data_IF_926915106373
#
_entry.id   IF_926915106373
#
_cell.length_a   1.000
_cell.length_b   1.000
_cell.length_c   1.000
_cell.angle_alpha   90.00
_cell.angle_beta   90.00
_cell.angle_gamma   90.00
#
_symmetry.space_group_name_H-M   'P 1'
#
loop_
_entity.id
_entity.type
_entity.pdbx_description
1 polymer ?
#
# COMPACT_ATOMS: atom_id res chain seq x y z
N UNK A 1 -13.95 18.80 -36.23
CA UNK A 1 -14.01 17.39 -35.59
C UNK A 1 -12.79 16.85 -35.19
N UNK A 2 -11.67 17.29 -35.95
CA UNK A 2 -10.08 16.87 -34.79
C UNK A 2 -9.92 17.33 -33.64
N UNK A 3 -10.69 18.73 -33.48
CA UNK A 3 -10.50 18.95 -31.65
C UNK A 3 -10.96 18.04 -31.18
N UNK A 4 -12.70 17.76 -31.15
CA UNK A 4 -13.53 16.74 -30.34
C UNK A 4 -12.49 15.06 -30.34
N UNK A 5 -11.83 14.79 -31.09
CA UNK A 5 -11.17 13.48 -30.62
C UNK A 5 -9.91 14.05 -29.97
N UNK A 6 -9.31 14.74 -30.06
CA UNK A 6 -8.18 15.28 -29.07
C UNK A 6 -8.68 15.66 -27.57
N UNK A 7 -9.80 16.14 -27.44
CA UNK A 7 -10.77 16.39 -26.25
C UNK A 7 -10.97 14.95 -25.49
N UNK A 8 -11.31 13.70 -26.34
CA UNK A 8 -12.33 12.86 -25.54
C UNK A 8 -10.80 11.59 -24.98
N UNK A 9 -9.41 12.19 -26.29
CA UNK A 9 -8.21 11.50 -25.44
C UNK A 9 -7.76 11.57 -24.37
N UNK A 10 -7.47 13.67 -24.31
CA UNK A 10 -7.35 13.90 -22.89
C UNK A 10 -8.10 13.36 -21.68
N UNK A 11 -9.52 13.59 -21.83
CA UNK A 11 -10.51 12.54 -20.75
C UNK A 11 -9.95 11.56 -20.46
N UNK A 12 -9.93 10.32 -21.12
CA UNK A 12 -8.96 8.90 -21.23
C UNK A 12 -8.25 8.87 -19.86
N UNK A 13 -7.29 9.90 -20.54
CA UNK A 13 -5.97 9.75 -19.45
C UNK A 13 -6.18 10.48 -18.29
N UNK A 14 -7.27 11.30 -18.11
CA UNK A 14 -7.20 11.89 -16.98
C UNK A 14 -7.69 11.18 -15.80
N UNK A 15 -8.66 9.52 -16.43
CA UNK A 15 -9.42 9.07 -15.77
C UNK A 15 -8.69 7.97 -15.21
N UNK A 16 -7.44 7.16 -16.28
CA UNK A 16 -6.94 6.28 -15.89
C UNK A 16 -5.75 6.77 -14.67
N UNK A 17 -5.61 8.03 -15.14
CA UNK A 17 -4.52 8.93 -13.77
C UNK A 17 -4.98 8.77 -12.02
N UNK A 18 -6.40 9.14 -12.10
CA UNK A 18 -7.49 9.20 -11.21
C UNK A 18 -7.55 7.95 -10.40
N UNK A 19 -8.13 6.68 -11.42
CA UNK A 19 -7.92 5.34 -10.69
C UNK A 19 -6.79 4.64 -10.53
N UNK A 20 -5.44 5.26 -10.89
CA UNK A 20 -4.32 5.07 -10.17
C UNK A 20 -4.02 5.26 -9.06
N UNK A 21 -4.64 6.64 -8.69
CA UNK A 21 -4.25 7.75 -7.26
C UNK A 21 -5.60 7.20 -6.63
N UNK A 22 -6.11 6.44 -7.02
CA UNK A 22 -7.49 5.99 -5.65
C UNK A 22 -7.38 4.98 -4.77
N UNK A 23 -6.27 3.44 -5.42
CA UNK A 23 -5.35 2.33 -5.11
C UNK A 23 -4.60 2.80 -4.19
N UNK A 24 -3.73 3.94 -4.21
CA UNK A 24 -2.72 4.43 -3.56
C UNK A 24 -3.76 5.42 -2.16
N UNK A 25 -4.66 5.70 -2.14
CA UNK A 25 -4.95 7.08 -1.26
C UNK A 25 -5.01 5.95 0.04
N UNK A 26 -5.54 4.73 0.03
CA UNK A 26 -5.70 3.66 1.11
C UNK A 26 -4.67 3.11 2.24
N UNK A 27 -3.19 3.24 1.42
CA UNK A 27 -2.44 2.91 1.61
C UNK A 27 -1.18 3.76 2.09
N UNK A 28 -1.52 4.96 2.14
CA UNK A 28 -0.95 6.14 2.34
C UNK A 28 -0.20 6.16 3.91
N UNK A 29 -1.09 5.78 4.81
CA UNK A 29 -0.91 5.37 6.12
C UNK A 29 -0.04 4.70 6.45
N UNK A 30 -0.24 3.65 5.72
CA UNK A 30 1.18 2.23 5.52
C UNK A 30 2.41 2.51 5.05
N UNK A 31 2.65 3.58 3.94
CA UNK A 31 3.48 4.37 3.45
C UNK A 31 4.36 5.40 4.44
N UNK A 32 3.37 5.91 5.05
CA UNK A 32 4.54 7.17 5.99
C UNK A 32 4.66 6.03 7.23
N UNK A 33 3.81 5.14 8.01
CA UNK A 33 4.25 4.30 8.84
C UNK A 33 5.45 3.39 8.86
N UNK A 34 5.64 3.04 7.48
CA UNK A 34 6.68 1.81 7.33
C UNK A 34 7.94 3.04 7.08
N UNK A 35 8.02 3.91 6.36
CA UNK A 35 8.90 5.00 6.47
C UNK A 35 9.34 5.63 7.61
N UNK A 36 8.65 5.97 8.48
CA UNK A 36 9.21 6.21 9.78
C UNK A 36 9.65 5.21 10.91
N UNK A 37 8.87 3.97 10.90
CA UNK A 37 9.57 3.08 11.92
C UNK A 37 10.86 2.31 11.08
N UNK A 38 10.91 2.06 9.77
CA UNK A 38 11.85 1.34 9.56
C UNK A 38 13.14 2.76 8.58
N UNK A 39 12.81 3.69 9.19
CA UNK A 39 13.51 5.10 7.89
C UNK A 39 14.07 4.43 6.84
N UNK A 40 13.83 3.67 5.89
CA UNK A 40 13.19 3.84 4.73
C UNK A 40 12.65 4.87 3.65
N UNK A 41 13.16 4.92 2.20
CA UNK A 41 12.40 5.36 1.64
C UNK A 41 10.97 5.29 0.65
N UNK A 42 10.21 6.38 0.77
CA UNK A 42 9.00 5.76 0.22
C UNK A 42 9.15 5.02 -1.43
N UNK A 43 9.93 5.06 -2.01
CA UNK A 43 10.12 4.13 -3.19
C UNK A 43 10.48 2.54 -2.50
N UNK A 44 11.46 2.28 -1.80
CA UNK A 44 11.62 1.46 -1.02
C UNK A 44 10.26 0.95 -0.44
N UNK A 45 8.86 1.34 0.18
CA UNK A 45 8.17 0.93 0.70
C UNK A 45 7.28 1.17 -0.18
N UNK A 46 6.85 1.27 -1.57
CA UNK A 46 5.79 0.91 -2.71
C UNK A 46 6.45 -0.31 -3.47
N UNK A 47 7.99 -0.31 -3.20
CA UNK A 47 8.57 -1.85 -3.77
C UNK A 47 7.93 -2.85 -2.85
N UNK A 48 8.00 -2.80 -1.60
CA UNK A 48 7.79 -4.07 -0.33
C UNK A 48 6.08 -4.41 -0.50
N UNK A 49 5.52 -2.99 -0.78
CA UNK A 49 3.75 -3.21 -0.68
C UNK A 49 3.32 -3.89 -2.01
N UNK A 50 4.12 -3.44 -3.67
CA UNK A 50 3.13 -3.95 -5.00
C UNK A 50 3.90 -6.04 -4.50
N UNK A 51 5.28 -6.23 -4.20
CA UNK A 51 5.61 -7.16 -3.79
C UNK A 51 5.13 -8.18 -2.85
N UNK A 52 4.78 -8.19 -1.26
CA UNK A 52 4.26 -8.42 -0.62
C UNK A 52 2.27 -8.82 -0.80
N UNK A 53 1.51 -7.49 -1.93
CA UNK A 53 0.47 -8.54 -1.89
C UNK A 53 -0.12 -9.43 -2.61
N UNK A 54 0.98 -9.74 -3.50
CA UNK A 54 0.49 -11.44 -4.58
C UNK A 54 0.78 -12.16 -3.35
N UNK A 55 1.89 -12.46 -2.22
CA UNK A 55 2.08 -13.50 -1.32
C UNK A 55 1.09 -13.36 -0.21
N UNK A 56 0.14 -12.70 0.14
CA UNK A 56 -0.89 -12.47 1.17
C UNK A 56 -2.28 -12.99 0.44
N UNK A 57 -3.13 -13.31 1.55
CA UNK A 57 -4.73 -12.93 0.91
C UNK A 57 -4.81 -11.70 1.01
N UNK A 58 -6.20 -11.79 0.09
CA UNK A 58 -6.91 -10.56 0.18
C UNK A 58 -6.85 -9.48 1.28
N UNK A 59 -7.85 -10.17 2.02
CA UNK A 59 -8.41 -9.85 3.70
C UNK A 59 -7.44 -9.65 4.44
N UNK A 60 -6.14 -10.47 4.58
CA UNK A 60 -5.09 -10.12 5.36
C UNK A 60 -4.49 -9.03 4.79
N UNK A 61 -4.62 -8.28 3.59
CA UNK A 61 -3.84 -7.55 3.39
C UNK A 61 -4.40 -5.97 3.82
N UNK A 62 -6.18 -5.99 3.73
CA UNK A 62 -6.77 -5.18 4.23
C UNK A 62 -6.81 -5.31 5.43
N UNK A 63 -6.98 -6.12 6.35
CA UNK A 63 -6.98 -5.74 7.91
C UNK A 63 -5.51 -5.38 8.27
N UNK A 64 -4.37 -5.67 7.54
CA UNK A 64 -2.91 -5.07 7.39
C UNK A 64 -2.94 -3.34 7.46
N UNK A 65 -3.71 -3.08 6.11
CA UNK A 65 -3.86 -1.70 6.15
C UNK A 65 -4.74 -0.95 7.23
N UNK A 66 -6.34 -1.90 7.32
CA UNK A 66 -7.15 -1.10 8.84
C UNK A 66 -6.46 -0.78 10.21
N UNK A 67 -5.18 -1.71 10.60
CA UNK A 67 -4.28 -1.25 11.54
C UNK A 67 -3.62 -0.25 11.40
N UNK A 68 -3.13 0.09 9.86
CA UNK A 68 -2.08 1.24 9.51
C UNK A 68 -3.09 2.55 10.15
N UNK A 69 -4.31 2.85 9.29
CA UNK A 69 -5.14 3.52 9.17
C UNK A 69 -5.69 4.07 10.84
N UNK A 70 -6.61 2.86 11.71
CA UNK A 70 -6.31 2.90 13.31
C UNK A 70 -5.25 3.36 14.25
N UNK A 71 -3.73 3.21 13.79
CA UNK A 71 -2.70 3.44 14.70
C UNK A 71 -2.08 5.22 14.12
N UNK A 72 -3.00 5.23 13.16
CA UNK A 72 -2.83 7.14 12.33
C UNK A 72 -3.85 7.85 13.45
N UNK A 73 -5.05 7.20 13.33
CA UNK A 73 -5.77 7.68 13.80
C UNK A 73 -5.86 7.85 15.94
N UNK A 74 -4.64 7.66 16.20
CA UNK A 74 -4.78 7.17 18.31
C UNK A 74 -5.24 5.79 18.45
N UNK A 75 -6.28 5.22 17.94
CA UNK A 75 -7.21 4.22 18.26
C UNK A 75 -6.09 2.73 18.05
N UNK A 76 -5.92 1.62 18.97
CA UNK A 76 -5.16 1.03 19.30
C UNK A 76 -6.02 -0.43 19.45
N UNK A 77 -6.74 -1.08 18.05
CA UNK A 77 -7.21 -2.30 17.65
C UNK A 77 -6.75 -3.12 17.52
N UNK A 78 -5.64 -3.91 18.14
CA UNK A 78 -4.79 -4.81 18.54
C UNK A 78 -6.14 -6.37 18.65
N UNK A 79 -6.60 -6.60 17.82
CA UNK A 79 -7.20 -7.77 18.08
C UNK A 79 -7.06 -8.97 17.63
N UNK A 80 -7.06 -10.28 18.84
CA UNK A 80 -6.12 -11.73 18.35
C UNK A 80 -6.91 -12.15 17.37
N UNK A 81 -8.12 -11.73 16.67
CA UNK A 81 -8.39 -12.49 15.24
C UNK A 81 -7.71 -11.60 14.17
N UNK A 82 -6.64 -10.32 14.68
CA UNK A 82 -5.84 -9.89 13.40
C UNK A 82 -4.75 -9.75 13.30
N UNK A 83 -4.21 -10.67 14.68
CA UNK A 83 -2.70 -10.49 15.08
C UNK A 83 -1.86 -11.79 13.65
N UNK A 84 -3.25 -12.50 13.51
CA UNK A 84 -2.49 -14.19 12.68
C UNK A 84 -2.05 -13.22 11.31
N UNK A 85 -3.12 -12.49 10.80
CA UNK A 85 -3.23 -11.74 9.44
C UNK A 85 -1.47 -11.32 9.23
N UNK A 86 -2.08 -9.91 10.19
CA UNK A 86 -0.78 -8.95 10.71
C UNK A 86 0.72 -9.48 10.42
N UNK A 87 0.99 -10.98 11.21
CA UNK A 87 2.07 -12.00 11.04
C UNK A 87 2.61 -11.85 9.89
N UNK A 88 1.22 -12.66 9.19
CA UNK A 88 1.59 -13.22 7.68
C UNK A 88 1.86 -12.28 6.67
N UNK A 89 1.48 -11.13 6.83
CA UNK A 89 2.10 -9.61 5.87
C UNK A 89 3.13 -9.26 6.65
N UNK A 90 3.62 -9.27 7.67
CA UNK A 90 4.92 -9.07 7.99
C UNK A 90 6.19 -9.87 7.80
N UNK A 91 5.93 -10.71 7.21
CA UNK A 91 6.51 -12.11 7.72
C UNK A 91 6.89 -12.28 6.25
N UNK A 92 6.13 -12.06 5.42
CA UNK A 92 6.17 -12.13 4.13
C UNK A 92 6.96 -10.29 3.45
N UNK A 93 6.55 -9.42 3.89
CA UNK A 93 7.15 -8.16 3.81
C UNK A 93 8.86 -8.70 4.17
N UNK A 94 8.89 -8.77 5.16
CA UNK A 94 10.65 -8.94 5.74
C UNK A 94 11.54 -10.21 4.57
N UNK A 95 11.11 -11.35 4.12
CA UNK A 95 10.95 -12.12 2.89
C UNK A 95 11.38 -11.38 1.72
N UNK A 96 10.83 -10.24 1.62
CA UNK A 96 10.97 -9.55 -0.05
C UNK A 96 11.97 -8.47 0.31
N UNK A 97 12.49 -8.03 1.45
CA UNK A 97 13.28 -7.15 1.79
C UNK A 97 14.82 -6.90 0.81
N UNK A 98 15.00 -7.77 0.34
CA UNK A 98 16.18 -8.02 -0.27
C UNK A 98 15.47 -7.70 -1.56
N UNK A 99 14.88 -7.68 -2.30
CA UNK A 99 14.34 -7.36 -3.54
C UNK A 99 14.11 -5.83 -3.57
N UNK A 100 14.21 -5.30 -2.77
CA UNK A 100 13.57 -3.99 -2.26
C UNK A 100 15.15 -2.74 -1.57
N UNK A 101 16.01 -3.66 -1.89
CA UNK A 101 17.11 -3.10 -0.75
C UNK A 101 16.77 -2.53 0.04
N UNK A 102 15.91 -3.51 1.00
CA UNK A 102 15.51 -2.91 2.82
C UNK A 102 16.01 -4.14 3.69
N UNK A 103 16.90 -3.70 4.07
CA UNK A 103 17.33 -4.40 5.76
C UNK A 103 16.34 -4.34 6.83
N UNK A 104 16.14 -5.29 7.18
CA UNK A 104 15.13 -5.58 8.55
C UNK A 104 15.83 -5.78 9.57
#
# INVERSE_FOLDING_TARGET
MKKLILYISILLISVLLSACSESSSKEVNVVQGLMYDYKITEKQVKCLIKETKPLVKKDEWNKYVEMWNARANGQDNMNNNNMESLMNVGISMIGIGKKCNVTF
#
